data_IF_400536749287
#
_entry.id   IF_400536749287
#
_cell.length_a   1.000
_cell.length_b   1.000
_cell.length_c   1.000
_cell.angle_alpha   90.00
_cell.angle_beta   90.00
_cell.angle_gamma   90.00
#
_symmetry.space_group_name_H-M   'P 1'
#
loop_
_entity.id
_entity.type
_entity.pdbx_description
1 polymer ?
#
# COMPACT_ATOMS: atom_id res chain seq x y z
N UNK A 1 13.51 -56.18 7.73
CA UNK A 1 13.05 -55.93 6.81
C UNK A 1 12.23 -54.90 6.96
N UNK A 2 11.16 -55.45 7.98
CA UNK A 2 9.56 -54.58 8.25
C UNK A 2 10.64 -53.15 9.28
N UNK A 3 11.20 -53.73 10.49
CA UNK A 3 11.66 -52.68 11.11
C UNK A 3 12.42 -51.48 10.44
N UNK A 4 13.37 -52.10 9.66
CA UNK A 4 14.42 -50.88 8.88
C UNK A 4 13.51 -50.05 8.03
N UNK A 5 12.46 -50.39 7.50
CA UNK A 5 11.63 -49.91 6.50
C UNK A 5 10.46 -48.49 8.02
N UNK A 6 10.55 -49.41 8.79
CA UNK A 6 9.91 -48.33 9.63
C UNK A 6 10.73 -46.99 10.21
N UNK A 7 11.96 -47.93 10.58
CA UNK A 7 13.01 -46.92 10.88
C UNK A 7 13.19 -45.44 9.89
N UNK A 8 13.42 -45.73 8.24
CA UNK A 8 13.53 -45.41 6.98
C UNK A 8 12.24 -44.11 7.52
N UNK A 9 10.76 -44.22 7.48
CA UNK A 9 9.96 -44.00 7.55
C UNK A 9 10.11 -42.51 8.47
N UNK A 10 10.65 -42.97 9.90
CA UNK A 10 10.71 -41.99 10.92
C UNK A 10 11.46 -41.12 10.65
N UNK A 11 12.81 -41.36 10.15
CA UNK A 11 13.73 -40.79 10.09
C UNK A 11 13.15 -39.56 8.63
N UNK A 12 12.38 -39.97 7.87
CA UNK A 12 11.90 -39.09 6.68
C UNK A 12 10.96 -38.01 7.15
N UNK A 13 10.40 -38.47 8.12
CA UNK A 13 9.11 -37.54 8.94
C UNK A 13 9.96 -36.80 9.93
N UNK A 14 10.97 -36.58 10.68
CA UNK A 14 11.90 -36.12 10.94
C UNK A 14 12.23 -35.11 10.57
N UNK A 15 13.38 -35.46 9.42
CA UNK A 15 13.87 -34.93 8.57
C UNK A 15 12.83 -33.70 7.56
N UNK A 16 11.68 -34.21 7.04
CA UNK A 16 10.56 -33.20 6.95
C UNK A 16 9.85 -31.72 7.91
N UNK A 17 9.98 -32.40 9.02
CA UNK A 17 9.56 -31.70 9.86
C UNK A 17 11.32 -30.91 10.62
N UNK A 18 11.86 -31.32 10.56
CA UNK A 18 13.43 -30.40 10.80
C UNK A 18 13.35 -29.52 9.52
N UNK A 19 13.14 -29.70 7.86
CA UNK A 19 12.68 -28.63 7.10
C UNK A 19 11.51 -27.57 6.98
N UNK A 20 10.91 -27.71 8.36
CA UNK A 20 9.56 -26.55 8.66
C UNK A 20 9.82 -25.91 10.07
N UNK A 21 10.92 -26.61 10.63
CA UNK A 21 11.25 -25.99 11.80
C UNK A 21 12.40 -25.38 11.86
N UNK A 22 13.48 -25.53 10.67
CA UNK A 22 14.44 -24.63 10.28
C UNK A 22 13.88 -23.25 10.15
N UNK A 23 13.93 -22.48 11.24
CA UNK A 23 13.84 -21.36 11.31
C UNK A 23 14.95 -20.17 10.87
N UNK A 24 15.25 -20.68 9.70
CA UNK A 24 16.31 -20.30 8.63
C UNK A 24 15.67 -18.53 8.48
N UNK A 25 15.95 -17.79 8.54
CA UNK A 25 15.97 -16.21 7.85
C UNK A 25 15.80 -16.01 6.21
N UNK A 26 14.79 -16.49 5.89
CA UNK A 26 14.13 -16.31 3.88
C UNK A 26 13.14 -15.39 4.73
N UNK A 27 13.37 -13.99 4.23
CA UNK A 27 12.17 -12.99 4.52
C UNK A 27 11.36 -13.40 2.86
N UNK A 28 10.59 -14.79 2.62
CA UNK A 28 9.50 -15.00 1.61
C UNK A 28 8.99 -16.52 2.25
N UNK A 29 8.04 -15.87 2.62
CA UNK A 29 6.80 -15.21 2.13
C UNK A 29 5.66 -15.29 3.05
N UNK A 30 5.65 -13.98 3.86
CA UNK A 30 4.76 -13.37 4.76
C UNK A 30 3.98 -13.11 3.29
N UNK A 31 2.21 -12.97 3.15
CA UNK A 31 1.80 -12.62 2.47
C UNK A 31 2.34 -10.83 2.71
N UNK A 32 2.43 -9.97 1.12
CA UNK A 32 2.76 -8.89 1.31
C UNK A 32 1.77 -7.76 2.01
N UNK A 33 2.45 -7.44 2.93
CA UNK A 33 1.46 -6.19 3.85
C UNK A 33 1.49 -5.15 3.61
N UNK A 34 0.37 -4.63 3.76
CA UNK A 34 0.01 -2.84 3.64
C UNK A 34 1.49 -2.24 4.24
N UNK A 35 1.86 -2.68 5.45
CA UNK A 35 2.96 -2.06 6.64
C UNK A 35 4.11 -1.98 5.88
N UNK A 36 4.34 -2.52 4.49
CA UNK A 36 5.46 -1.57 3.97
C UNK A 36 5.43 -0.76 2.90
N UNK A 37 4.09 -0.31 2.67
CA UNK A 37 3.72 0.33 2.16
C UNK A 37 3.80 1.73 2.56
N UNK A 38 4.04 1.52 4.41
CA UNK A 38 4.57 2.94 5.37
C UNK A 38 5.93 3.26 4.98
N UNK A 39 6.70 2.31 4.71
CA UNK A 39 8.23 2.41 4.89
C UNK A 39 8.52 3.35 3.02
N UNK A 40 7.97 2.61 2.59
CA UNK A 40 7.89 3.64 0.90
C UNK A 40 7.27 4.79 0.30
N UNK A 41 5.99 5.07 0.67
CA UNK A 41 5.54 5.71 0.77
C UNK A 41 5.40 6.73 1.51
N UNK A 42 5.48 8.08 1.59
CA UNK A 42 5.28 9.38 2.57
C UNK A 42 3.88 9.21 2.65
N UNK A 43 3.97 10.12 3.85
CA UNK A 43 2.06 10.12 4.49
C UNK A 43 1.63 11.17 3.64
N UNK A 44 0.74 11.81 3.22
CA UNK A 44 -0.21 12.42 2.29
C UNK A 44 -0.36 13.75 3.22
N UNK A 45 0.40 15.06 2.43
CA UNK A 45 0.09 16.47 3.15
C UNK A 45 -1.15 17.11 2.50
N UNK A 46 -2.52 17.17 3.30
CA UNK A 46 -3.32 17.83 2.70
C UNK A 46 -3.53 19.41 2.15
N UNK A 47 -2.09 20.36 2.77
CA UNK A 47 -1.91 21.43 2.68
C UNK A 47 -1.38 21.95 1.30
N UNK A 48 -0.54 20.99 1.20
CA UNK A 48 0.59 21.34 -0.21
C UNK A 48 0.29 20.15 -0.84
N UNK A 49 0.48 18.67 -0.85
CA UNK A 49 0.57 17.83 -1.81
C UNK A 49 -0.78 17.55 -2.37
N UNK A 50 -0.17 17.02 -3.94
CA UNK A 50 -0.86 16.84 -4.92
C UNK A 50 -1.50 15.43 -4.50
N UNK A 51 -3.03 15.39 -4.45
CA UNK A 51 -3.44 13.95 -4.25
C UNK A 51 -3.52 13.06 -5.53
N UNK A 52 -3.23 13.51 -6.97
CA UNK A 52 -3.50 12.66 -7.74
C UNK A 52 -2.10 11.76 -7.85
N UNK A 53 -0.74 12.91 -7.69
CA UNK A 53 0.49 12.77 -7.37
C UNK A 53 0.82 11.44 -6.78
N UNK A 54 0.26 11.90 -5.62
CA UNK A 54 0.21 10.71 -4.38
C UNK A 54 -0.42 9.25 -4.36
N UNK A 55 -1.78 9.52 -5.05
CA UNK A 55 -2.10 8.12 -5.39
C UNK A 55 -1.48 7.80 -6.58
N UNK A 56 -1.18 7.99 -7.53
CA UNK A 56 -0.59 7.40 -8.63
C UNK A 56 1.18 6.96 -8.05
N UNK A 57 1.58 7.13 -7.06
CA UNK A 57 3.11 7.08 -6.31
C UNK A 57 2.10 5.76 -5.29
N UNK A 58 1.80 5.66 -4.57
CA UNK A 58 1.00 4.89 -3.85
C UNK A 58 0.78 3.31 -4.52
N UNK A 59 -0.18 3.73 -5.81
CA UNK A 59 -0.58 2.52 -6.51
C UNK A 59 0.38 2.05 -7.43
N UNK A 60 1.82 2.45 -7.44
CA UNK A 60 2.78 1.84 -7.87
C UNK A 60 4.01 1.28 -6.79
N UNK A 61 3.82 1.82 -5.53
CA UNK A 61 4.76 1.47 -4.95
C UNK A 61 3.44 -0.06 -4.33
N UNK A 62 2.51 -0.25 -4.16
CA UNK A 62 1.08 -1.35 -3.86
C UNK A 62 1.72 -2.22 -4.89
N UNK A 63 1.81 -2.08 -5.99
CA UNK A 63 1.77 -2.96 -7.54
C UNK A 63 3.10 -3.25 -7.01
N UNK A 64 4.20 -2.98 -7.12
CA UNK A 64 5.77 -3.41 -6.81
C UNK A 64 6.04 -4.40 -5.56
N UNK A 65 5.15 -3.77 -4.57
CA UNK A 65 5.01 -4.30 -3.32
C UNK A 65 3.77 -6.21 -3.49
N UNK A 66 3.09 -6.22 -4.38
CA UNK A 66 2.34 -7.23 -4.88
C UNK A 66 1.20 -7.14 -3.50
N UNK A 67 0.90 -6.12 -3.53
CA UNK A 67 -0.02 -5.98 -2.37
C UNK A 67 -1.59 -6.50 -3.67
N UNK A 68 -2.62 -6.95 -2.84
CA UNK A 68 -3.89 -7.67 -3.01
C UNK A 68 -4.81 -6.44 -3.22
N UNK A 69 -5.35 -6.06 -4.48
CA UNK A 69 -6.00 -4.70 -4.53
C UNK A 69 -7.18 -4.74 -3.29
N UNK A 70 -7.45 -5.59 -2.75
CA UNK A 70 -8.58 -5.96 -1.40
C UNK A 70 -8.13 -5.21 -0.21
N UNK A 71 -6.62 -4.75 -0.23
CA UNK A 71 -5.70 -4.60 1.32
C UNK A 71 -5.12 -2.97 0.29
N UNK A 72 -5.76 -2.71 -0.63
CA UNK A 72 -4.87 -1.34 -0.51
C UNK A 72 -5.82 0.03 -0.07
N UNK A 73 -6.99 -0.21 -0.03
CA UNK A 73 -7.58 0.62 1.42
C UNK A 73 -7.13 0.59 2.27
N UNK A 74 -7.12 -0.22 2.87
CA UNK A 74 -6.52 -0.55 4.30
C UNK A 74 -5.18 0.17 4.13
N UNK A 75 -4.10 -0.11 3.16
CA UNK A 75 -2.41 0.97 3.23
C UNK A 75 -2.60 2.02 2.94
N UNK A 76 -4.12 2.42 2.12
CA UNK A 76 -4.14 4.04 1.97
C UNK A 76 -4.37 4.77 3.00
N UNK A 77 -5.07 4.07 4.03
CA UNK A 77 -5.99 4.96 5.21
C UNK A 77 -4.59 4.74 6.21
N UNK A 78 -3.74 3.95 6.18
CA UNK A 78 -2.33 4.65 6.94
C UNK A 78 -1.86 5.21 6.44
N UNK A 79 -1.67 6.17 5.49
CA UNK A 79 -0.84 7.09 4.70
C UNK A 79 -1.51 8.20 5.02
N UNK A 80 -2.89 8.26 4.97
CA UNK A 80 -4.06 9.35 5.31
C UNK A 80 -3.55 10.08 6.67
N UNK A 81 -3.96 11.61 6.39
CA UNK A 81 -3.97 12.11 8.04
C UNK A 81 -5.20 12.15 8.07
N UNK A 82 -5.66 11.85 9.71
CA UNK A 82 -6.67 11.50 10.33
C UNK A 82 -7.88 12.41 10.04
N UNK A 83 -7.85 13.41 9.52
CA UNK A 83 -8.90 14.08 9.54
C UNK A 83 -9.91 13.83 7.56
N UNK A 84 -8.88 12.97 6.43
CA UNK A 84 -9.04 12.38 5.62
C UNK A 84 -10.07 11.28 5.52
N UNK A 85 -9.13 10.08 6.81
CA UNK A 85 -9.47 9.15 7.39
C UNK A 85 -10.92 9.14 7.49
N UNK A 86 -11.52 10.21 8.41
CA UNK A 86 -13.03 10.94 8.75
C UNK A 86 -13.80 10.77 7.48
N UNK A 87 -13.27 11.24 6.78
CA UNK A 87 -14.15 12.00 5.47
C UNK A 87 -14.55 10.47 4.71
N UNK A 88 -13.79 9.47 4.89
CA UNK A 88 -13.70 8.17 4.47
C UNK A 88 -14.72 7.30 4.95
N UNK A 89 -14.62 7.47 6.25
CA UNK A 89 -15.23 6.61 7.22
C UNK A 89 -16.64 6.71 6.99
N UNK A 90 -17.34 8.33 6.15
CA UNK A 90 -18.70 9.05 5.68
C UNK A 90 -19.65 8.26 4.96
N UNK A 91 -18.40 7.67 3.98
CA UNK A 91 -18.86 6.67 2.92
C UNK A 91 -19.65 5.31 3.58
N UNK A 92 -20.46 4.73 2.74
CA UNK A 92 -21.12 3.50 2.75
C UNK A 92 -20.23 2.23 2.81
N UNK A 93 -20.14 1.09 3.91
CA UNK A 93 -19.40 0.17 4.01
C UNK A 93 -19.18 -0.65 2.62
N UNK A 94 -20.39 -0.68 2.30
CA UNK A 94 -19.54 -1.56 0.71
C UNK A 94 -19.30 -0.51 -0.50
N UNK A 95 -19.11 0.72 0.08
CA UNK A 95 -17.91 1.52 -1.21
C UNK A 95 -16.42 1.79 -0.22
N UNK A 96 -16.55 1.19 1.14
CA UNK A 96 -15.47 1.74 1.59
C UNK A 96 -14.46 0.71 1.17
N UNK A 97 -14.60 -0.89 0.80
CA UNK A 97 -14.15 -1.58 0.30
C UNK A 97 -13.21 -1.13 -1.38
N UNK A 98 -13.79 -0.33 -1.99
CA UNK A 98 -13.35 -0.19 -3.63
C UNK A 98 -12.07 0.70 -3.50
N UNK A 99 -11.38 0.34 -3.95
CA UNK A 99 -10.02 1.52 -3.96
C UNK A 99 -10.57 2.49 -5.11
N UNK A 100 -11.12 2.33 -6.11
CA UNK A 100 -11.26 2.59 -7.19
C UNK A 100 -12.82 4.24 -6.95
N UNK A 101 -13.61 3.67 -5.89
CA UNK A 101 -14.64 4.76 -5.64
C UNK A 101 -13.83 5.77 -4.12
N UNK A 102 -13.03 5.56 -3.20
CA UNK A 102 -12.06 5.74 -2.56
C UNK A 102 -11.22 7.01 -3.46
N UNK A 103 -10.48 6.55 -4.42
CA UNK A 103 -9.87 7.34 -5.65
C UNK A 103 -10.76 8.48 -5.71
N UNK A 104 -12.05 7.94 -6.31
CA UNK A 104 -13.27 9.02 -6.69
C UNK A 104 -13.40 9.93 -5.90
N UNK A 105 -13.67 9.77 -4.51
CA UNK A 105 -14.17 10.68 -3.58
C UNK A 105 -13.23 11.65 -3.11
N UNK A 106 -11.28 11.03 -2.99
CA UNK A 106 -10.07 12.16 -2.46
C UNK A 106 -9.89 12.64 -3.88
N UNK A 107 -10.38 12.03 -5.05
CA UNK A 107 -9.97 13.24 -6.31
C UNK A 107 -10.50 14.33 -6.07
N UNK A 108 -12.20 13.95 -5.93
CA UNK A 108 -13.34 14.92 -5.91
C UNK A 108 -13.36 16.18 -4.53
N UNK A 109 -12.12 15.99 -3.84
CA UNK A 109 -12.70 16.53 -2.54
C UNK A 109 -11.06 17.51 -2.70
N UNK A 110 -9.84 16.82 -3.24
CA UNK A 110 -9.02 17.21 -3.46
C UNK A 110 -8.83 18.03 -4.66
N UNK A 111 -9.89 18.09 -5.59
CA UNK A 111 -10.15 18.71 -6.87
C UNK A 111 -9.59 20.08 -6.52
N UNK A 112 -8.45 20.58 -7.74
CA UNK A 112 -7.45 21.58 -7.94
C UNK A 112 -8.83 22.60 -8.58
N UNK A 113 -9.10 23.86 -7.53
CA UNK A 113 -9.99 24.45 -8.57
C UNK A 113 -8.76 24.68 -10.36
N UNK A 114 -9.43 24.79 -11.01
CA UNK A 114 -8.86 25.92 -12.33
C UNK A 114 -7.76 26.73 -12.13
N UNK A 115 -8.08 27.55 -10.94
CA UNK A 115 -7.39 28.80 -10.27
C UNK A 115 -6.19 27.99 -9.62
N UNK A 116 -6.28 26.85 -8.88
CA UNK A 116 -5.16 26.38 -7.96
C UNK A 116 -3.79 26.30 -9.32
N UNK A 117 -5.45 25.53 -10.59
CA UNK A 117 -3.90 24.72 -11.22
C UNK A 117 -3.18 26.17 -12.28
N UNK A 118 -3.76 27.04 -12.40
CA UNK A 118 -3.47 28.24 -13.23
C UNK A 118 -1.97 28.68 -12.19
N UNK A 119 -2.45 28.87 -10.79
CA UNK A 119 -1.08 29.38 -9.97
C UNK A 119 -0.19 28.61 -9.56
N UNK A 120 -0.44 27.39 -9.42
CA UNK A 120 1.03 26.17 -9.94
C UNK A 120 1.17 26.90 -10.99
N UNK A 121 1.01 26.88 -11.74
CA UNK A 121 1.55 26.82 -13.36
C UNK A 121 2.41 28.31 -13.24
N UNK A 122 2.09 29.23 -12.99
CA UNK A 122 2.69 30.78 -12.60
C UNK A 122 3.44 30.78 -11.77
N UNK A 123 3.27 29.77 -10.97
CA UNK A 123 4.85 29.92 -9.95
C UNK A 123 6.19 29.41 -10.56
N UNK A 124 5.76 28.11 -11.22
CA UNK A 124 6.72 27.42 -12.05
C UNK A 124 7.53 28.42 -13.28
N UNK A 125 6.45 29.14 -14.32
CA UNK A 125 7.16 29.80 -15.16
C UNK A 125 7.75 31.55 -14.48
N UNK A 126 7.75 31.38 -12.97
CA UNK A 126 8.39 32.31 -12.20
C UNK A 126 9.33 32.14 -11.58
N UNK A 127 9.52 30.88 -11.51
CA UNK A 127 10.75 30.59 -11.08
C UNK A 127 11.79 30.13 -11.80
N UNK A 128 11.35 29.59 -13.39
CA UNK A 128 11.87 29.42 -14.32
C UNK A 128 12.70 30.60 -14.63
N UNK A 129 12.16 31.76 -15.08
CA UNK A 129 12.15 33.29 -15.27
C UNK A 129 13.70 33.60 -14.49
N UNK A 130 13.89 33.28 -13.43
CA UNK A 130 14.36 33.58 -11.95
C UNK A 130 16.64 32.56 -12.01
N UNK A 131 15.97 31.78 -12.83
CA UNK A 131 16.88 31.05 -13.20
C UNK A 131 17.97 31.25 -14.12
#
# INVERSE_FOLDING_TARGET
MKAEKERLKMVIELEMLRMTSDGSTNPKHGKPSCYELAKTVPSFDPKNGDITLFLTLFERQAKRAQIETTDWVSGLLMLLPSDIVELIARESEEAIDSYNYIKGVLLKRFKLSPEELRGKFLRHQKNLEKS
#
